data_IF_691427100019
#
_entry.id   IF_691427100019
#
_cell.length_a   1.000
_cell.length_b   1.000
_cell.length_c   1.000
_cell.angle_alpha   90.00
_cell.angle_beta   90.00
_cell.angle_gamma   90.00
#
_symmetry.space_group_name_H-M   'P 1'
#
loop_
_entity.id
_entity.type
_entity.pdbx_description
1 polymer ?
#
# COMPACT_ATOMS: atom_id res chain seq x y z
N UNK A 1 15.01 0.62 -29.38
CA UNK A 1 15.47 -1.33 -29.67
C UNK A 1 13.80 -1.19 -29.89
N UNK A 2 13.05 -2.02 -30.68
CA UNK A 2 11.74 -2.47 -30.60
C UNK A 2 11.91 -3.73 -29.90
N UNK A 3 10.70 -3.94 -29.22
CA UNK A 3 10.42 -4.79 -28.25
C UNK A 3 9.98 -6.00 -29.54
N UNK A 4 10.35 -7.26 -29.12
CA UNK A 4 9.94 -8.35 -29.34
C UNK A 4 8.37 -8.63 -29.33
N UNK A 5 7.81 -8.88 -30.20
CA UNK A 5 6.75 -9.41 -30.27
C UNK A 5 5.93 -10.42 -29.40
N UNK A 6 5.07 -10.55 -28.93
CA UNK A 6 4.57 -11.48 -27.84
C UNK A 6 4.43 -12.45 -28.31
N UNK A 7 4.69 -13.61 -27.48
CA UNK A 7 4.21 -15.03 -28.25
C UNK A 7 3.42 -15.57 -27.77
N UNK A 8 3.08 -16.47 -28.37
CA UNK A 8 1.33 -16.87 -27.91
C UNK A 8 1.14 -17.76 -26.52
N UNK A 9 2.31 -18.31 -25.85
CA UNK A 9 2.20 -17.96 -24.41
C UNK A 9 2.20 -17.31 -23.54
N UNK A 10 2.85 -15.83 -23.81
CA UNK A 10 2.47 -14.70 -23.37
C UNK A 10 0.92 -14.01 -23.86
N UNK A 11 0.65 -14.14 -25.07
CA UNK A 11 -0.80 -13.93 -25.12
C UNK A 11 -1.95 -14.52 -24.08
N UNK A 12 -1.54 -16.06 -24.59
CA UNK A 12 -2.25 -16.77 -22.74
C UNK A 12 -2.03 -16.55 -21.50
N UNK A 13 -1.16 -16.21 -21.32
CA UNK A 13 -0.76 -15.42 -19.63
C UNK A 13 -1.60 -14.68 -19.74
N UNK A 14 -1.67 -13.57 -20.39
CA UNK A 14 -2.49 -11.91 -20.66
C UNK A 14 -3.99 -11.88 -20.17
N UNK A 15 -4.22 -13.64 -21.40
CA UNK A 15 -5.38 -13.77 -21.51
C UNK A 15 -6.03 -14.27 -19.91
N UNK A 16 -5.37 -14.83 -19.52
CA UNK A 16 -5.41 -15.84 -18.07
C UNK A 16 -5.61 -15.06 -17.25
N UNK A 17 -4.65 -14.09 -17.06
CA UNK A 17 -4.68 -12.76 -15.80
C UNK A 17 -6.08 -12.26 -15.95
N UNK A 18 -6.97 -11.34 -17.20
CA UNK A 18 -7.48 -10.94 -17.48
C UNK A 18 -9.04 -11.23 -17.11
N UNK A 19 -9.25 -12.84 -17.22
CA UNK A 19 -9.85 -13.81 -16.82
C UNK A 19 -10.21 -14.17 -15.11
N UNK A 20 -8.85 -13.79 -14.98
CA UNK A 20 -8.06 -14.84 -12.98
C UNK A 20 -8.48 -16.07 -13.07
N UNK A 21 -8.04 -16.70 -14.14
CA UNK A 21 -7.50 -18.20 -14.73
C UNK A 21 -6.59 -18.83 -13.64
N UNK A 22 -6.15 -18.69 -13.06
CA UNK A 22 -4.85 -19.53 -12.27
C UNK A 22 -4.14 -20.30 -13.08
N UNK A 23 -5.41 -21.33 -13.71
CA UNK A 23 -4.83 -22.83 -13.97
C UNK A 23 -4.61 -22.82 -15.63
N UNK A 24 -5.08 -21.65 -16.64
CA UNK A 24 -4.32 -21.09 -17.74
C UNK A 24 -2.91 -20.92 -17.44
N UNK A 25 -3.55 -19.94 -16.18
CA UNK A 25 -1.62 -18.72 -16.19
C UNK A 25 -0.87 -20.12 -16.06
N UNK A 26 -1.09 -20.81 -14.95
CA UNK A 26 0.05 -22.01 -14.49
C UNK A 26 0.35 -22.53 -16.01
N UNK A 27 -0.39 -22.97 -17.18
CA UNK A 27 -0.08 -23.50 -18.59
C UNK A 27 0.37 -22.55 -19.19
N UNK A 28 -0.06 -21.38 -19.48
CA UNK A 28 1.17 -20.47 -20.09
C UNK A 28 2.48 -20.40 -19.88
N UNK A 29 2.58 -20.23 -18.30
CA UNK A 29 4.14 -20.20 -17.50
C UNK A 29 4.49 -21.39 -17.82
N UNK A 30 4.32 -23.11 -18.05
CA UNK A 30 4.87 -24.11 -18.55
C UNK A 30 5.42 -24.02 -19.76
N UNK A 31 4.30 -23.20 -20.81
CA UNK A 31 4.39 -23.04 -22.26
C UNK A 31 5.55 -22.23 -22.66
N UNK A 32 6.48 -20.86 -21.31
CA UNK A 32 7.58 -20.22 -21.45
C UNK A 32 6.83 -18.86 -22.16
N UNK A 33 6.20 -18.82 -21.09
CA UNK A 33 5.24 -17.21 -21.20
C UNK A 33 6.17 -16.18 -20.20
N UNK A 34 6.52 -15.01 -20.51
CA UNK A 34 7.13 -14.13 -19.83
C UNK A 34 6.69 -13.56 -18.86
N UNK A 35 6.85 -13.61 -17.76
CA UNK A 35 6.59 -13.33 -16.62
C UNK A 35 6.70 -11.60 -16.39
N UNK A 36 7.60 -11.09 -16.76
CA UNK A 36 7.83 -9.71 -16.62
C UNK A 36 7.48 -8.86 -18.02
N UNK A 37 6.72 -9.56 -18.92
CA UNK A 37 6.19 -9.41 -20.20
C UNK A 37 5.65 -7.76 -19.88
N UNK A 38 5.83 -6.75 -20.23
CA UNK A 38 5.25 -5.54 -20.01
C UNK A 38 4.07 -5.29 -20.84
N UNK A 39 3.32 -4.89 -20.70
CA UNK A 39 2.06 -4.05 -22.12
C UNK A 39 2.49 -2.55 -22.56
N UNK A 40 1.47 -1.96 -22.86
CA UNK A 40 1.98 -0.09 -23.25
C UNK A 40 2.25 0.33 -22.11
N UNK A 41 1.45 0.55 -21.32
CA UNK A 41 1.51 1.03 -19.90
C UNK A 41 3.05 1.03 -18.90
N UNK A 42 3.68 -0.42 -19.65
CA UNK A 42 4.90 -0.91 -18.50
C UNK A 42 4.52 -1.76 -17.34
N UNK A 43 3.27 -2.23 -17.53
CA UNK A 43 2.46 -2.92 -16.33
C UNK A 43 3.08 -4.86 -16.48
N UNK A 44 3.37 -5.58 -15.43
CA UNK A 44 3.42 -6.53 -15.79
C UNK A 44 2.07 -7.40 -15.32
N UNK A 45 2.08 -8.58 -15.72
CA UNK A 45 0.95 -9.68 -15.74
C UNK A 45 0.71 -9.65 -14.02
N UNK A 46 1.62 -9.61 -12.95
CA UNK A 46 1.24 -9.58 -11.55
C UNK A 46 0.61 -7.84 -11.17
N UNK A 47 1.72 -7.00 -11.65
CA UNK A 47 0.65 -5.90 -11.64
C UNK A 47 -1.12 -5.36 -11.98
N UNK A 48 -1.00 -6.48 -13.45
CA UNK A 48 -2.59 -6.78 -13.64
C UNK A 48 -3.28 -7.35 -13.02
N UNK A 49 -2.33 -8.38 -12.54
CA UNK A 49 -3.52 -9.18 -11.36
C UNK A 49 -3.47 -8.66 -10.19
N UNK A 50 -2.75 -8.02 -9.34
CA UNK A 50 -3.11 -6.95 -8.19
C UNK A 50 -4.42 -5.97 -8.74
N UNK A 51 -4.44 -5.05 -9.36
CA UNK A 51 -5.06 -4.41 -10.02
C UNK A 51 -7.00 -4.43 -10.12
N UNK A 52 -7.18 -6.11 -10.73
CA UNK A 52 -7.69 -6.37 -11.11
C UNK A 52 -8.51 -7.87 -9.82
N UNK A 53 -7.47 -7.58 -8.37
CA UNK A 53 -7.45 -8.30 -7.63
C UNK A 53 -7.80 -9.77 -7.92
N UNK A 54 -7.13 -10.20 -9.15
CA UNK A 54 -7.06 -11.49 -8.87
C UNK A 54 -5.99 -12.69 -7.94
N UNK A 55 -6.49 -12.58 -6.79
CA UNK A 55 -5.96 -13.22 -5.79
C UNK A 55 -4.97 -14.31 -6.51
N UNK A 56 -5.67 -15.45 -6.94
CA UNK A 56 -5.60 -16.54 -6.96
C UNK A 56 -4.23 -16.68 -8.38
N UNK A 57 -4.28 -16.03 -9.56
CA UNK A 57 -3.61 -15.78 -10.41
C UNK A 57 -1.77 -14.80 -10.05
N UNK A 58 -2.28 -14.34 -9.13
CA UNK A 58 -1.23 -13.51 -8.06
C UNK A 58 -0.31 -14.71 -7.34
N UNK A 59 -1.13 -15.58 -6.62
CA UNK A 59 0.09 -16.56 -6.09
C UNK A 59 0.71 -17.33 -7.07
N UNK A 60 -0.13 -17.71 -8.62
CA UNK A 60 0.56 -18.24 -9.36
C UNK A 60 2.15 -17.83 -9.88
N UNK A 61 2.08 -16.65 -10.09
CA UNK A 61 2.85 -15.44 -10.08
C UNK A 61 4.10 -15.22 -9.80
N UNK A 62 3.68 -15.13 -8.79
CA UNK A 62 4.86 -15.00 -7.02
C UNK A 62 5.38 -16.37 -7.07
N UNK A 63 4.38 -17.35 -7.05
CA UNK A 63 5.26 -18.77 -7.05
C UNK A 63 6.52 -19.04 -8.27
N UNK A 64 5.65 -18.41 -9.30
CA UNK A 64 7.15 -18.59 -9.95
C UNK A 64 8.14 -17.73 -10.72
N UNK A 65 8.01 -16.82 -9.31
CA UNK A 65 9.18 -15.74 -9.42
C UNK A 65 8.77 -14.35 -9.75
N UNK A 66 7.99 -13.57 -9.93
CA UNK A 66 7.06 -12.44 -10.31
C UNK A 66 7.84 -11.42 -9.47
N UNK A 67 8.31 -10.48 -10.00
CA UNK A 67 8.69 -9.43 -9.30
C UNK A 67 7.65 -8.34 -9.19
N UNK A 68 7.48 -8.24 -7.55
CA UNK A 68 6.33 -8.23 -6.74
C UNK A 68 6.51 -6.26 -6.69
N UNK A 69 7.54 -5.79 -7.03
CA UNK A 69 8.21 -4.73 -6.88
C UNK A 69 8.36 -3.78 -8.28
N UNK A 70 7.77 -4.60 -9.63
CA UNK A 70 8.30 -4.11 -10.99
C UNK A 70 7.48 -3.31 -11.39
N UNK A 71 8.04 -2.14 -11.26
CA UNK A 71 7.05 -0.32 -11.54
C UNK A 71 7.02 -0.36 -12.45
N UNK A 72 5.52 0.29 -13.28
CA UNK A 72 5.23 0.40 -14.43
C UNK A 72 5.54 2.02 -15.24
N UNK A 73 5.06 2.33 -15.96
CA UNK A 73 5.23 4.11 -16.10
C UNK A 73 4.59 5.32 -15.03
N UNK A 74 4.25 4.55 -14.22
CA UNK A 74 3.51 5.61 -13.29
C UNK A 74 4.30 5.44 -11.85
N UNK A 75 5.17 4.84 -11.77
CA UNK A 75 5.77 3.92 -10.75
C UNK A 75 4.80 3.27 -9.83
N UNK A 76 3.67 2.56 -10.23
CA UNK A 76 3.02 1.51 -9.68
C UNK A 76 4.01 0.28 -9.97
N UNK A 77 3.64 -0.66 -8.58
CA UNK A 77 4.18 -2.13 -8.41
C UNK A 77 2.93 -3.03 -8.02
N UNK A 78 2.88 -4.37 -7.95
CA UNK A 78 1.60 -4.87 -7.50
C UNK A 78 1.59 -4.53 -6.33
N UNK A 79 2.82 -4.77 -5.25
CA UNK A 79 3.16 -4.33 -4.11
C UNK A 79 2.29 -3.01 -3.61
N UNK A 80 2.95 -1.81 -4.58
CA UNK A 80 2.13 -0.62 -4.14
C UNK A 80 0.54 -0.24 -3.95
N UNK A 81 -0.19 -0.89 -5.47
CA UNK A 81 -1.29 -0.99 -5.76
C UNK A 81 -2.28 -1.55 -4.64
N UNK A 82 -1.62 -2.40 -3.81
CA UNK A 82 -2.41 -3.38 -2.75
C UNK A 82 -3.03 -1.96 -1.88
N UNK A 83 -2.25 -0.70 -1.45
CA UNK A 83 -2.71 0.28 -0.47
C UNK A 83 -3.80 0.53 -1.50
N UNK A 84 -3.89 0.64 -2.76
CA UNK A 84 -5.02 1.73 -3.54
C UNK A 84 -6.46 0.86 -3.65
N UNK A 85 -5.84 -0.57 -3.77
CA UNK A 85 -7.58 -1.35 -3.75
C UNK A 85 -7.83 -2.08 -2.71
N UNK A 86 -6.85 -2.01 -1.52
CA UNK A 86 -7.42 -2.12 0.19
C UNK A 86 -7.51 -4.05 0.21
N UNK A 87 -7.28 -4.92 -1.08
CA UNK A 87 -6.95 -5.91 -0.91
C UNK A 87 -6.05 -6.74 0.37
N UNK A 88 -6.65 -7.11 1.31
CA UNK A 88 -5.50 -8.13 2.36
C UNK A 88 -5.11 -9.11 1.63
N UNK A 89 -6.28 -9.94 1.07
CA UNK A 89 -5.69 -11.14 0.53
C UNK A 89 -4.66 -10.84 -0.64
N UNK A 90 -4.81 -9.59 -0.90
CA UNK A 90 -3.61 -9.53 -2.41
C UNK A 90 -2.53 -9.30 -1.90
N UNK A 91 -2.28 -8.56 -0.65
CA UNK A 91 -1.24 -8.37 0.28
C UNK A 91 -0.36 -9.38 0.49
N UNK A 92 -1.68 -10.64 0.76
CA UNK A 92 -0.68 -11.73 1.60
C UNK A 92 -0.33 -12.71 0.69
N UNK A 93 -0.78 -12.48 -0.47
CA UNK A 93 -0.53 -12.84 -1.58
C UNK A 93 0.78 -12.94 -2.24
N UNK A 94 1.27 -11.52 -1.82
CA UNK A 94 2.09 -10.75 -2.41
C UNK A 94 3.74 -10.92 -1.13
N UNK A 95 3.59 -10.80 -0.55
CA UNK A 95 4.23 -11.17 0.99
C UNK A 95 5.72 -12.19 0.64
N UNK A 96 5.09 -13.92 -0.06
CA UNK A 96 6.17 -14.55 -0.25
C UNK A 96 7.05 -13.89 -1.53
N UNK A 97 6.93 -13.07 -2.29
CA UNK A 97 7.71 -12.51 -3.10
C UNK A 97 9.07 -11.29 -2.68
N UNK A 98 8.61 -11.39 -1.58
CA UNK A 98 9.61 -10.44 -0.57
C UNK A 98 9.40 -8.85 -0.79
N UNK A 99 8.49 -8.02 -0.76
CA UNK A 99 8.22 -6.71 -1.08
C UNK A 99 8.88 -5.91 -0.78
N UNK A 100 9.33 -4.47 -1.13
CA UNK A 100 10.35 -3.33 -0.49
C UNK A 100 9.64 -2.63 -0.40
N UNK A 101 9.19 -3.08 1.21
CA UNK A 101 8.22 -1.49 2.21
C UNK A 101 8.44 -0.57 1.92
N UNK A 102 9.58 0.03 1.75
CA UNK A 102 10.02 1.10 1.07
C UNK A 102 9.71 1.87 -0.15
N UNK A 103 9.44 0.88 -0.81
CA UNK A 103 9.08 1.66 -2.42
C UNK A 103 8.26 2.43 -2.82
N UNK A 104 8.63 4.18 -3.02
CA UNK A 104 7.39 4.38 -3.54
C UNK A 104 6.58 5.04 -4.35
N UNK A 105 5.61 5.16 -5.27
CA UNK A 105 4.73 5.71 -5.99
C UNK A 105 5.03 6.88 -6.65
N UNK A 106 4.69 7.40 -7.57
CA UNK A 106 4.94 8.60 -8.17
C UNK A 106 4.46 10.24 -7.42
N UNK A 107 4.10 9.63 -6.56
CA UNK A 107 3.90 10.66 -4.79
C UNK A 107 4.80 10.84 -3.81
N UNK A 108 5.81 9.61 -3.93
CA UNK A 108 6.71 9.35 -3.04
C UNK A 108 6.12 8.59 -2.09
N UNK A 109 4.98 8.06 -2.05
CA UNK A 109 4.16 7.79 -0.82
C UNK A 109 4.10 6.06 -0.86
N UNK A 110 4.37 5.13 -0.19
CA UNK A 110 4.02 4.11 0.25
C UNK A 110 3.03 3.23 0.50
N UNK A 111 2.63 2.22 0.62
CA UNK A 111 1.13 1.25 0.38
C UNK A 111 0.18 1.86 1.22
N UNK A 112 0.50 1.92 2.40
CA UNK A 112 -0.02 2.17 3.77
C UNK A 112 -1.06 3.73 3.63
N UNK A 113 0.16 4.81 2.93
CA UNK A 113 -0.65 6.03 2.75
C UNK A 113 -2.27 6.38 1.82
N UNK A 114 -2.01 5.44 0.42
CA UNK A 114 -3.29 5.44 -0.28
C UNK A 114 -4.34 4.79 0.50
N UNK A 115 -3.96 3.71 1.24
CA UNK A 115 -4.83 3.26 2.31
C UNK A 115 -5.32 3.25 3.29
N UNK A 116 -4.82 4.47 3.61
CA UNK A 116 -5.10 5.01 4.95
C UNK A 116 -6.17 6.84 4.47
N UNK A 117 -5.59 7.51 2.92
CA UNK A 117 -6.49 8.24 2.47
C UNK A 117 -8.03 7.57 2.16
N UNK A 118 -8.45 6.11 1.77
CA UNK A 118 -9.54 5.72 1.51
C UNK A 118 -10.14 4.61 2.42
N UNK A 119 -9.59 5.13 3.72
CA UNK A 119 -10.27 4.33 4.66
C UNK A 119 -10.36 2.68 4.67
N UNK A 120 -9.37 2.33 4.54
CA UNK A 120 -9.52 0.41 3.62
C UNK A 120 -8.73 0.16 5.16
N UNK A 121 -9.29 0.33 6.59
CA UNK A 121 -9.15 -0.17 7.82
C UNK A 121 -8.44 -1.43 7.73
N UNK A 122 -9.06 -2.20 7.02
CA UNK A 122 -8.26 -4.22 7.28
C UNK A 122 -7.08 -4.43 6.54
N UNK A 123 -7.06 -3.35 5.71
CA UNK A 123 -5.57 -3.27 4.81
C UNK A 123 -4.54 -2.66 6.30
N UNK A 124 -4.67 -1.29 6.29
CA UNK A 124 -3.56 -0.82 7.01
C UNK A 124 -3.45 -1.47 8.20
N UNK A 125 -4.49 -2.42 8.94
CA UNK A 125 -4.36 -3.02 10.15
C UNK A 125 -3.54 -4.34 9.51
N UNK A 126 -3.27 -4.96 8.71
CA UNK A 126 -2.95 -5.80 8.07
C UNK A 126 -1.93 -5.56 8.09
N UNK A 127 -1.05 -4.78 7.06
CA UNK A 127 0.33 -4.54 6.20
C UNK A 127 0.79 -3.49 7.79
N UNK A 128 0.29 -2.70 8.63
CA UNK A 128 0.93 -2.65 9.92
C UNK A 128 1.86 -3.71 10.49
N UNK A 129 0.79 -4.57 10.83
CA UNK A 129 1.06 -5.80 11.68
C UNK A 129 2.05 -7.31 10.93
N UNK A 130 1.86 -7.23 10.07
CA UNK A 130 2.20 -8.25 9.24
C UNK A 130 3.70 -7.91 8.20
N UNK A 131 4.15 -6.42 8.41
CA UNK A 131 5.48 -5.68 7.78
C UNK A 131 5.98 -4.82 8.72
N UNK A 132 7.15 -4.41 8.42
CA UNK A 132 8.08 -3.01 8.91
C UNK A 132 8.01 -1.70 7.90
N UNK A 133 6.67 -1.73 7.63
CA UNK A 133 6.72 -0.37 6.58
C UNK A 133 6.38 0.85 8.01
N UNK A 134 7.38 1.50 7.47
CA UNK A 134 7.36 3.02 7.94
C UNK A 134 6.08 4.04 8.13
N UNK A 135 5.41 4.08 9.91
CA UNK A 135 4.23 4.18 9.64
C UNK A 135 4.20 6.21 9.80
N UNK A 136 5.41 6.38 9.56
CA UNK A 136 5.50 7.95 9.15
C UNK A 136 6.08 8.43 8.30
N UNK A 137 6.21 7.23 7.56
CA UNK A 137 6.79 7.64 6.11
C UNK A 137 6.20 8.83 5.84
N UNK A 138 6.52 10.04 5.03
CA UNK A 138 6.85 11.38 4.35
C UNK A 138 6.37 11.24 2.87
N UNK A 139 5.70 10.94 2.19
CA UNK A 139 5.07 11.82 0.84
C UNK A 139 5.40 12.71 0.26
N UNK A 140 6.11 13.08 -1.32
CA UNK A 140 6.44 14.48 -1.85
C UNK A 140 5.75 15.48 -1.43
N UNK A 141 4.20 15.52 -0.81
CA UNK A 141 3.30 16.13 -0.51
C UNK A 141 3.90 17.13 0.74
N UNK A 142 4.33 16.22 1.54
CA UNK A 142 4.98 16.38 3.09
C UNK A 142 3.67 15.84 3.91
N UNK A 143 3.14 14.69 3.58
CA UNK A 143 2.05 13.88 4.19
C UNK A 143 2.12 12.49 4.88
N UNK A 144 2.01 12.19 6.11
CA UNK A 144 2.56 10.98 6.50
C UNK A 144 0.80 10.75 5.93
N UNK A 145 0.74 8.80 6.72
CA UNK A 145 -0.41 8.53 6.59
C UNK A 145 -1.53 8.71 6.85
N UNK A 146 -1.50 9.35 8.70
CA UNK A 146 -2.02 10.21 9.46
C UNK A 146 -2.65 11.20 8.74
N UNK A 147 -1.64 12.33 8.03
CA UNK A 147 -2.07 13.50 7.85
C UNK A 147 -2.89 13.11 6.67
N UNK A 148 -2.76 11.85 5.43
CA UNK A 148 -3.71 11.99 4.40
C UNK A 148 -5.06 11.27 4.92
N UNK A 149 -5.54 10.53 5.67
CA UNK A 149 -6.39 9.92 6.48
C UNK A 149 -7.13 10.78 6.50
N UNK A 150 -7.08 12.16 7.59
CA UNK A 150 -7.09 13.35 7.95
C UNK A 150 -7.67 14.31 7.20
N UNK A 151 -6.78 14.56 5.79
CA UNK A 151 -6.67 16.21 4.84
C UNK A 151 -7.98 15.37 3.80
N UNK A 152 -7.49 14.46 3.47
CA UNK A 152 -7.86 13.98 2.03
C UNK A 152 -9.47 13.19 2.47
N UNK A 153 -9.31 12.27 3.60
CA UNK A 153 -10.38 11.29 3.74
C UNK A 153 -11.63 11.93 4.20
N UNK A 154 -13.05 11.38 4.58
CA UNK A 154 -14.12 12.03 4.88
C UNK A 154 -14.74 11.88 6.65
N UNK A 155 -13.70 11.72 7.28
CA UNK A 155 -13.92 11.96 8.72
C UNK A 155 -14.91 10.97 9.14
N UNK A 156 -14.99 9.88 8.21
CA UNK A 156 -16.32 9.11 8.92
C UNK A 156 -15.62 7.73 9.75
N UNK A 157 -16.30 7.00 10.33
CA UNK A 157 -16.06 6.08 10.95
C UNK A 157 -14.97 4.85 10.27
N UNK A 158 -14.64 4.77 8.94
CA UNK A 158 -13.73 3.84 8.15
C UNK A 158 -12.13 4.50 8.57
N UNK A 159 -12.45 6.47 8.37
CA UNK A 159 -10.89 7.50 8.81
C UNK A 159 -10.93 6.98 10.65
N UNK A 160 -11.89 7.17 11.18
CA UNK A 160 -11.65 7.06 12.88
C UNK A 160 -10.81 6.20 12.47
N UNK A 161 -11.37 4.53 11.89
CA UNK A 161 -10.44 3.26 12.65
C UNK A 161 -9.92 3.25 11.97
N UNK A 162 -9.21 4.34 10.82
CA UNK A 162 -7.84 4.34 10.17
C UNK A 162 -6.95 5.06 10.84
N UNK A 163 -7.10 6.28 11.37
CA UNK A 163 -6.32 6.98 12.52
C UNK A 163 -6.05 5.93 13.77
N UNK A 164 -6.94 5.57 14.35
CA UNK A 164 -7.09 5.08 15.52
C UNK A 164 -6.04 3.61 14.99
N UNK A 165 -6.01 3.27 14.24
CA UNK A 165 -4.82 2.23 13.59
C UNK A 165 -3.71 2.53 13.52
N UNK A 166 -3.28 3.75 12.85
CA UNK A 166 -1.97 4.50 12.53
C UNK A 166 -1.54 4.44 14.17
N UNK A 167 -2.47 5.35 14.89
CA UNK A 167 -1.89 5.90 16.12
C UNK A 167 -1.41 4.78 17.43
N UNK A 168 -1.87 2.92 17.20
CA UNK A 168 -1.77 2.12 17.75
C UNK A 168 -0.72 1.49 17.91
N UNK A 169 0.00 1.75 16.22
CA UNK A 169 1.07 1.33 15.48
C UNK A 169 2.24 2.24 15.88
N UNK A 170 2.17 3.57 16.44
CA UNK A 170 3.25 4.43 16.83
C UNK A 170 3.39 5.39 16.06
N UNK A 171 2.27 5.32 15.26
CA UNK A 171 2.50 6.80 14.27
C UNK A 171 2.53 8.00 15.43
N UNK A 172 3.25 8.78 15.00
CA UNK A 172 3.52 10.37 15.58
C UNK A 172 2.37 11.36 14.61
N UNK A 173 1.59 11.84 15.91
CA UNK A 173 0.30 12.73 15.97
C UNK A 173 1.42 14.48 15.86
N UNK A 174 1.99 14.48 15.83
CA UNK A 174 3.06 15.38 16.38
C UNK A 174 3.44 16.32 14.85
N UNK A 175 3.68 15.07 14.20
CA UNK A 175 4.66 15.32 12.50
C UNK A 175 3.42 16.04 11.77
N UNK A 176 3.84 17.55 10.88
CA UNK A 176 3.13 18.55 10.56
C UNK A 176 2.90 18.23 9.22
N UNK A 177 2.26 18.91 8.42
CA UNK A 177 2.60 18.56 7.18
C UNK A 177 3.82 20.25 6.30
N UNK A 178 3.88 20.01 5.06
CA UNK A 178 4.64 21.08 4.56
C UNK A 178 4.33 22.99 5.30
N UNK A 179 3.01 22.97 5.68
CA UNK A 179 2.94 23.94 6.53
C UNK A 179 2.57 24.62 7.50
N UNK A 180 3.71 23.17 8.17
CA UNK A 180 3.77 23.38 9.61
C UNK A 180 2.04 22.83 10.14
N UNK A 181 1.05 22.68 9.46
CA UNK A 181 0.06 22.11 10.39
C UNK A 181 0.09 20.57 10.13
N UNK A 182 -0.44 19.90 12.03
CA UNK A 182 -0.53 18.92 12.38
C UNK A 182 -1.73 18.42 11.94
N UNK A 183 -2.13 17.13 12.04
CA UNK A 183 -3.26 16.51 11.75
C UNK A 183 -4.20 16.81 12.70
N UNK A 184 -4.06 16.88 13.86
CA UNK A 184 -5.31 17.52 15.00
C UNK A 184 -5.85 19.02 14.25
N UNK A 185 -4.64 19.70 13.77
CA UNK A 185 -5.22 21.12 13.32
C UNK A 185 -5.98 20.99 12.47
N UNK A 186 -6.00 20.18 11.71
CA UNK A 186 -6.56 19.40 9.96
C UNK A 186 -8.01 19.17 10.63
N UNK A 187 -8.06 18.45 11.54
CA UNK A 187 -9.40 17.84 12.00
C UNK A 187 -10.41 18.68 12.59
N UNK A 188 -9.47 19.70 13.17
CA UNK A 188 -10.45 20.75 14.07
C UNK A 188 -11.17 21.84 13.19
N UNK A 189 -10.19 21.76 12.23
CA UNK A 189 -10.59 22.70 10.96
C UNK A 189 -11.99 21.99 10.03
N UNK A 190 -11.73 21.26 9.94
CA UNK A 190 -12.71 19.96 9.08
C UNK A 190 -14.42 19.60 10.35
N UNK A 191 -13.96 19.93 11.36
CA UNK A 191 -14.90 19.64 12.09
C UNK A 191 -14.85 17.90 12.45
N UNK A 192 -13.85 17.23 12.31
CA UNK A 192 -13.85 15.30 12.66
C UNK A 192 -13.36 15.86 14.12
N UNK A 193 -14.18 15.94 15.27
CA UNK A 193 -14.14 15.90 16.58
C UNK A 193 -13.89 14.96 16.75
N UNK A 194 -14.40 13.25 16.37
CA UNK A 194 -13.80 12.17 17.35
C UNK A 194 -12.34 12.04 16.78
N UNK A 195 -11.97 12.12 15.46
CA UNK A 195 -10.63 12.32 14.99
C UNK A 195 -9.84 13.85 15.90
N UNK A 196 -9.91 14.09 16.09
CA UNK A 196 -9.61 15.42 16.94
C UNK A 196 -9.35 15.04 18.33
N UNK A 197 -9.73 14.25 18.91
CA UNK A 197 -9.92 13.27 20.13
C UNK A 197 -9.41 12.65 20.24
N UNK A 198 -9.15 11.63 19.48
CA UNK A 198 -8.12 10.47 19.09
C UNK A 198 -6.77 11.17 19.22
N UNK A 199 -6.34 12.02 18.19
CA UNK A 199 -5.33 12.47 18.52
C UNK A 199 -4.78 13.26 19.69
N UNK A 200 -5.38 14.43 20.20
CA UNK A 200 -5.62 14.80 21.25
C UNK A 200 -4.93 14.18 22.53
N UNK A 201 -5.98 12.88 22.95
CA UNK A 201 -5.14 11.31 23.37
C UNK A 201 -3.85 10.92 23.22
N UNK A 202 -3.33 10.91 21.78
CA UNK A 202 -2.22 10.33 21.80
C UNK A 202 -1.38 11.48 22.07
N UNK A 203 -1.65 12.73 21.75
CA UNK A 203 0.02 13.86 22.20
C UNK A 203 -0.11 13.58 23.43
N UNK A 204 -0.80 13.44 24.58
CA UNK A 204 -0.86 13.67 25.78
C UNK A 204 -0.31 12.78 26.29
N UNK A 205 -0.44 11.60 25.55
CA UNK A 205 0.27 9.91 26.39
C UNK A 205 1.51 10.08 25.47
N UNK A 206 1.76 10.50 24.34
CA UNK A 206 3.67 10.71 24.18
C UNK A 206 4.18 11.84 25.19
N UNK A 207 3.55 12.88 25.51
CA UNK A 207 4.58 13.88 26.97
C UNK A 207 4.49 13.41 28.07
N UNK A 208 4.39 11.85 28.10
CA UNK A 208 4.70 11.42 29.56
C UNK A 208 6.31 11.24 29.96
N UNK A 209 6.72 11.62 31.01
CA UNK A 209 8.06 11.55 31.04
C UNK A 209 9.01 10.28 30.39
N UNK A 210 9.31 10.10 29.86
CA UNK A 210 10.40 8.86 29.39
C UNK A 210 11.18 8.83 30.62
N UNK A 211 11.01 7.72 31.63
CA UNK A 211 11.83 6.80 32.82
C UNK A 211 12.95 6.27 31.99
N UNK A 212 13.93 7.16 31.97
CA UNK A 212 15.38 7.47 31.76
C UNK A 212 15.27 5.58 32.66
N UNK A 213 15.71 5.36 32.01
CA UNK A 213 16.36 3.61 33.02
C UNK A 213 17.33 3.70 33.36
N UNK A 214 18.03 4.25 34.65
CA UNK A 214 18.51 4.23 35.31
C UNK A 214 19.76 2.88 34.96
N UNK A 215 20.99 3.32 34.79
CA UNK A 215 21.83 1.94 34.74
C UNK A 215 22.28 1.98 36.21
N UNK A 216 22.96 0.62 35.83
CA UNK A 216 23.63 -0.17 37.10
C UNK A 216 24.58 -1.39 36.80
#
# INVERSE_FOLDING_TARGET
MTAKPPTPADLALSDAVRRGDADAARTALRAGADLELRDEQGRTPLLLAALADRVAVAEVLVAAGADVDAQDARDDSAWLVTGVTGSVLMMRALLPGGPDVTLTNRFGGVSVIPASERGHVAYVRAVLAETDIDVDHVNRLGWTALLEAVVLGDGDRAHQDVVAALLAAGADPSLPDGDGVTARAHAERRGFEAIADLLRRAESQGDGPRTEGGGR
#
